data_IF_217100883557
#
_entry.id   IF_217100883557
#
_cell.length_a   1.000
_cell.length_b   1.000
_cell.length_c   1.000
_cell.angle_alpha   90.00
_cell.angle_beta   90.00
_cell.angle_gamma   90.00
#
_symmetry.space_group_name_H-M   'P 1'
#
loop_
_entity.id
_entity.type
_entity.pdbx_description
1 polymer ?
#
# COMPACT_ATOMS: atom_id res chain seq x y z
N UNK A 1 11.09 -10.29 36.08
CA UNK A 1 11.30 -10.92 34.75
C UNK A 1 9.51 -11.67 34.91
N UNK A 2 8.53 -10.65 34.01
CA UNK A 2 7.76 -11.44 33.19
C UNK A 2 6.76 -10.12 32.49
N UNK A 3 6.98 -9.73 31.29
CA UNK A 3 6.90 -8.84 31.05
C UNK A 3 6.76 -9.32 29.19
N UNK A 4 7.18 -10.29 28.52
CA UNK A 4 7.62 -10.23 27.56
C UNK A 4 6.45 -11.70 26.50
N UNK A 5 5.51 -11.79 27.72
CA UNK A 5 4.58 -12.72 27.35
C UNK A 5 3.11 -12.20 26.64
N UNK A 6 3.15 -10.56 26.40
CA UNK A 6 2.21 -10.12 25.93
C UNK A 6 2.27 -9.38 24.85
N UNK A 7 3.11 -9.88 23.61
CA UNK A 7 3.65 -9.67 22.54
C UNK A 7 3.30 -10.53 21.60
N UNK A 8 2.95 -11.94 21.91
CA UNK A 8 2.52 -12.61 21.71
C UNK A 8 0.98 -13.17 21.12
N UNK A 9 0.53 -12.31 21.43
CA UNK A 9 -1.17 -12.51 21.42
C UNK A 9 -1.80 -11.61 19.92
N UNK A 10 -0.94 -11.15 19.07
CA UNK A 10 -1.67 -10.44 17.82
C UNK A 10 -1.61 -11.72 17.01
N UNK A 11 -1.75 -12.72 17.11
CA UNK A 11 -2.52 -13.83 16.36
C UNK A 11 -3.43 -13.46 15.65
N UNK A 12 -3.27 -12.35 14.39
CA UNK A 12 -4.00 -12.59 13.81
C UNK A 12 -5.86 -12.94 13.20
N UNK A 13 -6.14 -11.05 13.73
CA UNK A 13 -7.05 -11.11 13.02
C UNK A 13 -6.77 -10.20 11.29
N UNK A 14 -7.13 -10.64 10.54
CA UNK A 14 -7.31 -10.00 8.94
C UNK A 14 -8.33 -8.58 9.94
N UNK A 15 -7.01 -7.27 9.25
CA UNK A 15 -7.38 -6.30 9.92
C UNK A 15 -7.55 -5.76 8.31
N UNK A 16 -8.85 -4.57 7.93
CA UNK A 16 -8.77 -4.04 6.67
C UNK A 16 -7.51 -2.82 6.79
N UNK A 17 -7.38 -2.72 5.69
CA UNK A 17 -6.08 -1.69 5.14
C UNK A 17 -6.34 -1.02 4.02
N UNK A 18 -5.67 0.24 3.96
CA UNK A 18 -5.93 0.66 2.81
C UNK A 18 -4.58 1.66 2.20
N UNK A 19 -4.43 1.16 1.43
CA UNK A 19 -3.13 1.25 0.54
C UNK A 19 -3.35 2.33 -0.53
N UNK A 20 -2.67 3.42 -0.61
CA UNK A 20 -2.63 4.49 -1.72
C UNK A 20 -1.15 4.20 -2.30
N UNK A 21 -1.79 4.24 -3.88
CA UNK A 21 -0.31 4.50 -4.54
C UNK A 21 -0.18 5.55 -5.76
N UNK A 22 0.61 6.29 -5.52
CA UNK A 22 0.56 7.53 -6.41
C UNK A 22 1.35 6.69 -7.68
N UNK A 23 0.50 7.07 -9.15
CA UNK A 23 0.36 6.89 -10.56
C UNK A 23 1.66 7.90 -10.64
N UNK A 24 1.48 8.42 -9.94
CA UNK A 24 2.78 9.78 -11.17
C UNK A 24 4.17 9.61 -11.50
N UNK A 25 4.92 10.63 -12.25
CA UNK A 25 6.10 10.16 -12.35
C UNK A 25 7.39 9.34 -10.95
N UNK A 26 8.18 8.84 -11.85
CA UNK A 26 9.01 7.70 -10.85
C UNK A 26 10.11 8.80 -10.78
N UNK A 27 10.86 8.14 -9.36
CA UNK A 27 12.10 9.23 -8.56
C UNK A 27 12.92 10.16 -9.59
N UNK A 28 13.35 9.46 -10.60
CA UNK A 28 14.14 10.40 -11.68
C UNK A 28 13.20 11.69 -12.23
N UNK A 29 11.47 11.40 -12.06
CA UNK A 29 10.87 12.18 -12.96
C UNK A 29 10.19 12.10 -14.12
N UNK A 30 10.46 10.77 -14.82
CA UNK A 30 10.34 9.73 -16.11
C UNK A 30 8.68 9.47 -15.69
N UNK A 31 8.14 10.33 -16.59
CA UNK A 31 6.44 9.49 -16.67
C UNK A 31 6.02 7.83 -16.56
N UNK A 32 5.46 7.36 -15.58
CA UNK A 32 4.93 6.09 -16.24
C UNK A 32 3.88 5.62 -17.01
N UNK A 33 4.74 5.21 -17.79
CA UNK A 33 3.15 4.79 -19.08
C UNK A 33 2.19 4.32 -18.82
N UNK A 34 1.26 3.75 -19.59
CA UNK A 34 -0.09 2.71 -19.30
C UNK A 34 -0.19 1.40 -19.23
N UNK A 35 1.19 0.91 -19.75
CA UNK A 35 1.78 -0.39 -19.82
C UNK A 35 2.83 -0.07 -18.77
N UNK A 36 3.18 0.64 -18.37
CA UNK A 36 3.95 0.29 -16.75
C UNK A 36 3.09 0.22 -15.61
N UNK A 37 1.87 1.34 -15.56
CA UNK A 37 0.69 1.23 -14.79
C UNK A 37 0.27 -0.23 -14.22
N UNK A 38 -0.18 -0.62 -16.10
CA UNK A 38 -1.40 -2.03 -16.08
C UNK A 38 -0.28 -2.74 -15.46
N UNK A 39 0.86 -3.16 -15.73
CA UNK A 39 1.95 -4.53 -15.21
C UNK A 39 2.14 -4.22 -13.91
N UNK A 40 2.32 -2.52 -13.50
CA UNK A 40 2.33 -2.78 -11.51
C UNK A 40 1.26 -3.33 -11.08
N UNK A 41 -0.42 -2.71 -11.69
CA UNK A 41 -1.49 -2.90 -11.15
C UNK A 41 -1.79 -4.30 -11.05
N UNK A 42 -1.52 -5.24 -12.03
CA UNK A 42 -1.30 -6.61 -11.85
C UNK A 42 -0.83 -7.39 -11.03
N UNK A 43 0.26 -6.78 -10.99
CA UNK A 43 1.19 -7.44 -9.94
C UNK A 43 0.78 -7.41 -8.76
N UNK A 44 0.31 -5.57 -8.10
CA UNK A 44 -0.36 -5.57 -7.27
C UNK A 44 -1.69 -6.69 -6.57
N UNK A 45 -2.63 -6.72 -7.99
CA UNK A 45 -3.82 -7.51 -7.75
C UNK A 45 -3.36 -9.26 -7.50
N UNK A 46 -2.53 -9.38 -8.49
CA UNK A 46 -1.93 -10.71 -8.20
C UNK A 46 -1.77 -10.98 -6.70
N UNK A 47 -0.48 -10.59 -6.12
CA UNK A 47 -0.26 -10.45 -4.73
C UNK A 47 -1.26 -10.09 -3.64
N UNK A 48 -1.95 -9.15 -4.50
CA UNK A 48 -3.19 -8.91 -2.99
C UNK A 48 -4.31 -10.66 -2.86
N UNK A 49 -4.44 -11.26 -4.36
CA UNK A 49 -5.03 -12.42 -4.40
C UNK A 49 -4.43 -13.47 -3.32
N UNK A 50 -3.16 -13.73 -3.65
CA UNK A 50 -2.37 -14.79 -3.39
C UNK A 50 -2.03 -14.59 -1.48
N UNK A 51 -2.33 -13.52 -0.92
CA UNK A 51 -1.66 -13.18 -0.16
C UNK A 51 -2.48 -12.69 1.10
N UNK A 52 -3.85 -12.38 0.48
CA UNK A 52 -4.92 -11.65 1.20
C UNK A 52 -6.50 -11.97 0.57
N UNK A 53 -6.57 -12.96 -0.13
CA UNK A 53 -7.48 -14.00 -0.85
C UNK A 53 -8.42 -12.97 -1.56
N UNK A 54 -8.60 -11.41 -1.30
CA UNK A 54 -9.13 -10.58 -2.61
C UNK A 54 -8.97 -8.96 -2.26
N UNK A 55 -9.31 -8.29 -2.67
CA UNK A 55 -8.76 -6.81 -3.03
C UNK A 55 -10.14 -6.11 -3.43
N UNK A 56 -10.11 -4.71 -3.24
CA UNK A 56 -10.73 -4.11 -4.16
C UNK A 56 -9.99 -2.70 -4.71
N UNK A 57 -10.03 -2.31 -5.66
CA UNK A 57 -9.13 -1.28 -5.99
C UNK A 57 -9.92 0.12 -6.84
N UNK A 58 -9.50 1.15 -6.53
CA UNK A 58 -10.28 2.34 -7.09
C UNK A 58 -8.83 3.23 -7.66
N UNK A 59 -9.08 3.70 -9.00
CA UNK A 59 -8.51 4.56 -9.45
C UNK A 59 -9.19 5.94 -9.38
N UNK A 60 -8.29 6.65 -9.42
CA UNK A 60 -8.80 8.68 -8.68
C UNK A 60 -7.65 9.47 -9.17
N UNK A 61 -7.96 10.73 -8.81
CA UNK A 61 -7.63 11.75 -8.29
C UNK A 61 -7.32 11.69 -6.97
N UNK A 62 -6.18 11.93 -6.29
CA UNK A 62 -6.68 11.32 -4.63
C UNK A 62 -5.37 12.22 -4.40
N UNK A 63 -4.73 12.32 -2.91
CA UNK A 63 -3.61 12.91 -2.27
C UNK A 63 -2.70 12.40 -1.84
N UNK A 64 -1.51 11.82 -1.59
CA UNK A 64 -0.63 11.33 -0.99
C UNK A 64 0.20 12.21 -0.42
N UNK A 65 0.67 11.93 0.86
CA UNK A 65 2.02 12.82 1.67
C UNK A 65 3.43 11.96 1.36
N UNK A 66 4.47 12.83 0.66
CA UNK A 66 5.30 11.92 0.27
C UNK A 66 6.05 11.74 1.29
N UNK A 67 7.64 11.16 1.30
CA UNK A 67 8.38 11.17 2.39
C UNK A 67 8.87 12.30 3.31
N UNK A 68 8.58 13.46 2.87
CA UNK A 68 8.94 15.22 3.12
C UNK A 68 7.78 15.22 4.19
N UNK A 69 6.14 14.61 3.98
CA UNK A 69 5.27 15.24 4.97
C UNK A 69 4.13 15.79 3.98
N UNK A 70 4.92 16.26 2.72
CA UNK A 70 4.25 17.12 1.61
C UNK A 70 3.30 16.20 1.24
N UNK A 71 1.53 17.10 1.39
CA UNK A 71 0.86 16.74 0.41
C UNK A 71 0.88 16.47 -1.04
N UNK A 72 0.98 15.35 -1.98
CA UNK A 72 0.76 15.70 -3.63
C UNK A 72 -0.38 15.20 -4.14
N UNK A 73 -1.20 15.96 -4.68
CA UNK A 73 -2.42 15.63 -5.71
C UNK A 73 -2.03 15.27 -6.95
N UNK A 74 -2.10 13.75 -7.50
CA UNK A 74 -2.14 13.19 -8.59
C UNK A 74 -3.22 12.17 -8.55
N UNK A 75 -2.76 11.49 -9.40
CA UNK A 75 -3.65 10.16 -9.79
C UNK A 75 -2.81 8.91 -9.07
N UNK A 76 -4.40 8.46 -8.67
CA UNK A 76 -3.89 7.72 -7.30
C UNK A 76 -4.74 5.78 -7.70
N UNK A 77 -4.20 5.10 -7.32
CA UNK A 77 -4.88 3.32 -7.07
C UNK A 77 -4.70 3.54 -5.77
N UNK A 78 -6.00 3.36 -5.21
CA UNK A 78 -6.78 3.19 -3.77
C UNK A 78 -6.78 1.61 -3.85
N UNK A 79 -5.87 0.66 -2.78
CA UNK A 79 -6.41 -0.46 -3.06
C UNK A 79 -6.63 -1.06 -1.01
N UNK A 80 -7.87 -1.46 -1.37
CA UNK A 80 -8.20 -1.78 0.34
C UNK A 80 -8.24 -3.33 0.59
N UNK A 81 -7.90 -3.61 1.80
CA UNK A 81 -7.45 -5.08 1.64
C UNK A 81 -7.67 -5.88 2.98
N UNK A 82 -8.11 -6.61 3.31
CA UNK A 82 -8.42 -7.54 4.69
C UNK A 82 -7.45 -8.46 4.58
N UNK A 83 -6.11 -8.70 5.97
CA UNK A 83 -5.84 -9.21 5.75
C UNK A 83 -4.56 -9.33 7.00
N UNK A 84 -2.96 -10.07 7.17
CA UNK A 84 -2.12 -9.73 7.99
C UNK A 84 -1.50 -8.38 7.66
N UNK A 85 -0.57 -7.80 8.73
CA UNK A 85 -0.13 -6.37 8.44
C UNK A 85 1.51 -7.00 7.74
N UNK A 86 1.83 -8.09 8.02
CA UNK A 86 2.86 -8.85 6.97
C UNK A 86 2.59 -8.61 5.47
N UNK A 87 1.59 -9.76 5.31
CA UNK A 87 1.09 -9.45 3.58
C UNK A 87 0.65 -8.22 3.43
N UNK A 88 0.42 -7.01 3.71
CA UNK A 88 0.21 -5.90 3.73
C UNK A 88 1.49 -4.79 3.49
N UNK A 89 2.61 -5.79 3.73
CA UNK A 89 4.04 -4.65 3.96
C UNK A 89 4.88 -5.45 2.89
N UNK A 90 4.70 -6.51 2.57
CA UNK A 90 4.75 -7.72 1.24
C UNK A 90 4.30 -7.38 -0.13
N UNK A 91 2.65 -6.82 0.01
CA UNK A 91 1.99 -6.02 -1.15
C UNK A 91 2.46 -4.86 -1.71
N UNK A 92 2.99 -4.04 -0.69
CA UNK A 92 3.22 -2.39 -0.53
C UNK A 92 4.83 -2.25 -1.10
N UNK A 93 5.60 -3.16 -0.64
CA UNK A 93 6.60 -3.70 -1.25
C UNK A 93 6.90 -3.64 -2.79
N UNK A 94 6.05 -4.65 -3.26
CA UNK A 94 6.06 -5.01 -4.74
C UNK A 94 5.64 -3.08 -5.35
N UNK A 95 4.49 -2.40 -4.77
CA UNK A 95 3.95 -1.12 -5.69
C UNK A 95 5.26 -0.34 -5.56
N UNK A 96 5.74 -0.17 -3.94
CA UNK A 96 6.94 1.16 -4.49
C UNK A 96 8.79 0.51 -5.27
N UNK A 97 8.53 -1.36 -5.07
CA UNK A 97 9.56 -1.40 -6.47
C UNK A 97 9.46 -1.07 -7.96
N UNK A 98 7.75 -1.22 -8.06
CA UNK A 98 7.71 -1.11 -9.78
C UNK A 98 7.02 0.50 -10.04
N UNK A 99 6.49 1.34 -8.59
CA UNK A 99 6.02 2.68 -9.41
C UNK A 99 6.55 3.57 -8.48
N UNK A 100 8.16 3.10 -7.34
CA UNK A 100 8.80 4.31 -7.66
C UNK A 100 7.92 5.18 -5.76
N UNK A 101 8.16 6.37 -6.86
CA UNK A 101 7.65 7.56 -5.46
C UNK A 101 6.57 7.41 -4.67
N UNK A 102 5.78 6.40 -5.05
CA UNK A 102 4.58 5.91 -4.13
C UNK A 102 4.54 5.73 -2.78
N UNK A 103 4.31 6.95 -2.28
CA UNK A 103 4.18 6.74 -0.22
C UNK A 103 2.69 5.73 -0.39
N UNK A 104 3.00 4.46 0.36
CA UNK A 104 1.71 3.53 1.00
C UNK A 104 1.50 4.24 1.66
N UNK A 105 0.42 4.67 2.19
CA UNK A 105 -0.33 4.52 3.68
C UNK A 105 -0.68 3.11 3.79
N UNK A 106 -0.98 2.83 4.99
CA UNK A 106 -1.63 1.97 5.54
C UNK A 106 -2.56 2.78 6.60
N UNK A 107 -3.67 2.68 6.48
CA UNK A 107 -4.42 3.22 7.20
C UNK A 107 -4.88 1.71 7.74
N UNK A 108 -4.54 1.91 9.85
CA UNK A 108 -4.69 0.73 10.27
C UNK A 108 -6.18 0.80 10.60
N UNK A 109 -6.66 -0.45 11.20
CA UNK A 109 -8.10 -0.59 11.76
C UNK A 109 -8.44 0.40 12.78
N UNK A 110 -7.39 0.78 13.41
CA UNK A 110 -7.95 2.31 14.91
C UNK A 110 -7.83 3.64 14.08
N UNK A 111 -7.74 3.41 12.94
CA UNK A 111 -7.39 5.12 12.32
C UNK A 111 -6.29 5.21 12.15
N UNK A 112 -5.40 4.86 12.77
CA UNK A 112 -3.98 5.51 12.12
C UNK A 112 -3.40 5.01 11.06
N UNK A 113 -2.72 6.17 10.62
CA UNK A 113 -1.84 5.95 9.39
C UNK A 113 -0.77 5.42 9.37
N UNK A 114 0.65 4.65 8.97
CA UNK A 114 1.62 4.45 9.01
C UNK A 114 2.17 4.88 7.47
N UNK A 115 3.12 5.48 7.03
CA UNK A 115 4.19 5.73 5.54
C UNK A 115 4.75 4.54 5.81
N UNK A 116 4.71 3.76 4.68
CA UNK A 116 5.64 2.45 4.34
C UNK A 116 6.82 2.53 3.11
#
# INVERSE_FOLDING_TARGET
MTGEANDAREAGKDAEYTLIFGLGPKNDGTPNTDVDLAIALAAIEDASLKLCGGFTIHRGKGGWIDPEGKTIKEEVAILMISGSYASVVEIAAIGKGMLGRTAIYVKKPDGSTILL
#
